data_IF_605788472500
#
_entry.id   IF_605788472500
#
_cell.length_a   1.000
_cell.length_b   1.000
_cell.length_c   1.000
_cell.angle_alpha   90.00
_cell.angle_beta   90.00
_cell.angle_gamma   90.00
#
_symmetry.space_group_name_H-M   'P 1'
#
loop_
_entity.id
_entity.type
_entity.pdbx_description
1 polymer ?
#
# COMPACT_ATOMS: atom_id res chain seq x y z
N UNK A 1 -36.29 -43.98 11.39
CA UNK A 1 -35.20 -43.92 11.16
C UNK A 1 -34.49 -43.58 10.61
N UNK A 2 -33.35 -42.99 10.62
CA UNK A 2 -33.04 -41.06 10.60
C UNK A 2 -32.04 -41.95 9.47
N UNK A 3 -31.82 -40.94 8.12
CA UNK A 3 -31.31 -41.30 7.05
C UNK A 3 -29.75 -40.03 7.47
N UNK A 4 -28.59 -39.81 7.39
CA UNK A 4 -27.81 -39.05 7.67
C UNK A 4 -27.55 -38.17 6.60
N UNK A 5 -27.28 -36.83 7.13
CA UNK A 5 -26.91 -36.47 5.47
C UNK A 5 -25.64 -36.33 4.96
N UNK A 6 -24.99 -35.99 3.97
CA UNK A 6 -24.26 -36.06 3.63
C UNK A 6 -22.99 -34.48 3.51
N UNK A 7 -21.50 -34.89 3.57
CA UNK A 7 -21.05 -33.51 3.92
C UNK A 7 -20.31 -33.11 2.25
N UNK A 8 -20.28 -32.22 2.10
CA UNK A 8 -19.58 -32.00 0.58
C UNK A 8 -18.59 -30.82 0.74
N UNK A 9 -17.25 -30.81 0.42
CA UNK A 9 -16.12 -29.68 0.58
C UNK A 9 -15.88 -29.28 -0.89
N UNK A 10 -16.16 -27.71 -0.75
CA UNK A 10 -15.86 -27.24 -2.18
C UNK A 10 -14.80 -25.96 -1.67
N UNK A 11 -13.89 -26.37 -2.53
CA UNK A 11 -12.86 -25.18 -2.23
C UNK A 11 -13.35 -23.73 -2.93
N UNK A 12 -12.64 -23.07 -2.01
CA UNK A 12 -12.63 -20.93 -1.89
C UNK A 12 -11.58 -20.29 -2.23
N UNK A 13 -10.88 -19.57 -3.12
CA UNK A 13 -10.63 -19.17 -3.17
C UNK A 13 -10.16 -17.88 -2.60
N UNK A 14 -10.90 -17.60 -1.81
CA UNK A 14 -11.36 -16.43 -1.26
C UNK A 14 -11.66 -16.48 0.21
N UNK A 15 -11.02 -17.29 0.53
CA UNK A 15 -11.41 -18.05 2.20
C UNK A 15 -9.66 -18.27 1.99
N UNK A 16 -9.00 -17.56 3.24
CA UNK A 16 -7.75 -17.87 3.69
C UNK A 16 -7.70 -19.24 3.46
N UNK A 17 -6.38 -20.41 3.30
CA UNK A 17 -6.06 -21.52 3.62
C UNK A 17 -6.18 -22.37 5.16
N UNK A 18 -6.96 -23.25 5.05
CA UNK A 18 -7.06 -23.72 6.69
C UNK A 18 -8.35 -22.96 6.92
N UNK A 19 -8.88 -22.30 6.71
CA UNK A 19 -10.42 -22.07 7.15
C UNK A 19 -11.13 -22.91 6.82
N UNK A 20 -12.59 -22.92 6.78
CA UNK A 20 -13.51 -23.29 7.00
C UNK A 20 -14.66 -22.82 7.26
N UNK A 21 -16.05 -22.35 6.37
CA UNK A 21 -16.99 -22.06 6.33
C UNK A 21 -18.38 -22.79 6.21
N UNK A 22 -19.18 -23.05 7.27
CA UNK A 22 -20.42 -23.75 5.98
C UNK A 22 -21.48 -22.68 5.61
N UNK A 23 -21.33 -23.54 3.98
CA UNK A 23 -22.24 -22.76 3.23
C UNK A 23 -24.01 -22.64 3.06
N UNK A 24 -23.74 -24.33 2.98
CA UNK A 24 -25.43 -24.44 3.72
C UNK A 24 -25.34 -26.06 5.04
N UNK A 25 -26.60 -25.68 5.86
CA UNK A 25 -26.68 -26.39 7.19
C UNK A 25 -26.96 -27.74 6.53
N UNK A 26 -26.02 -29.13 7.00
CA UNK A 26 -27.01 -30.28 6.76
C UNK A 26 -28.03 -30.53 7.27
N UNK A 27 -28.38 -31.44 6.99
CA UNK A 27 -29.88 -31.58 7.80
C UNK A 27 -30.44 -33.06 7.30
N UNK A 28 -30.15 -34.23 8.16
CA UNK A 28 -30.50 -35.63 8.52
C UNK A 28 -32.16 -35.71 7.90
N UNK A 29 -32.07 -36.37 6.81
CA UNK A 29 -33.90 -37.07 5.96
C UNK A 29 -34.27 -38.35 7.60
N UNK A 30 -35.15 -38.25 7.40
CA UNK A 30 -36.04 -39.48 8.29
C UNK A 30 -36.90 -40.17 7.28
N UNK A 31 -36.49 -41.84 7.44
CA UNK A 31 -37.67 -42.73 7.18
C UNK A 31 -38.76 -43.16 7.78
N UNK A 32 -39.96 -43.38 7.71
CA UNK A 32 -40.81 -43.72 8.83
C UNK A 32 -41.70 -45.30 7.94
N UNK A 33 -41.41 -46.16 8.78
CA UNK A 33 -42.02 -47.59 8.07
C UNK A 33 -43.12 -48.14 9.59
N UNK A 34 -43.87 -48.11 8.74
CA UNK A 34 -45.16 -48.27 9.45
C UNK A 34 -45.08 -50.23 9.72
N UNK A 35 -45.34 -50.65 10.44
CA UNK A 35 -45.40 -52.33 9.93
C UNK A 35 -46.81 -52.62 10.91
N UNK A 36 -47.21 -53.64 10.28
CA UNK A 36 -48.80 -54.63 10.54
C UNK A 36 -48.07 -55.78 11.16
N UNK A 37 -48.07 -56.00 12.55
CA UNK A 37 -47.45 -56.76 13.35
C UNK A 37 -48.88 -58.29 14.11
N UNK A 38 -48.36 -59.32 13.34
CA UNK A 38 -49.38 -60.57 13.68
C UNK A 38 -48.59 -61.15 14.90
N UNK A 39 -49.94 -61.34 16.06
CA UNK A 39 -49.40 -61.61 17.73
C UNK A 39 -49.65 -63.32 17.45
N UNK A 40 -49.29 -64.08 17.63
CA UNK A 40 -49.58 -64.97 18.67
C UNK A 40 -49.45 -65.31 19.96
N UNK A 41 -50.57 -65.73 21.12
CA UNK A 41 -50.02 -65.52 22.22
C UNK A 41 -49.35 -64.53 22.96
N UNK A 42 -49.77 -63.38 22.17
CA UNK A 42 -49.31 -61.92 22.69
C UNK A 42 -47.52 -61.40 22.54
N UNK A 43 -47.10 -62.57 21.54
CA UNK A 43 -45.94 -62.07 20.88
C UNK A 43 -46.37 -62.39 19.35
N UNK A 44 -45.43 -60.95 18.70
CA UNK A 44 -45.18 -60.77 17.88
C UNK A 44 -44.13 -62.26 16.89
N UNK A 45 -45.12 -63.03 16.46
CA UNK A 45 -44.99 -63.88 15.35
C UNK A 45 -44.42 -63.47 13.72
N UNK A 46 -45.01 -62.51 13.20
CA UNK A 46 -44.74 -62.12 11.91
C UNK A 46 -44.85 -60.21 11.81
N UNK A 47 -44.23 -59.74 11.23
CA UNK A 47 -44.33 -58.40 10.71
C UNK A 47 -44.47 -58.45 8.94
N UNK A 48 -45.21 -57.59 8.66
CA UNK A 48 -45.45 -56.95 7.48
C UNK A 48 -45.45 -55.25 7.16
N UNK A 49 -44.38 -54.81 6.49
CA UNK A 49 -44.68 -53.39 6.17
C UNK A 49 -45.83 -53.18 5.16
N UNK A 50 -46.79 -52.18 5.88
CA UNK A 50 -47.68 -51.67 5.22
C UNK A 50 -47.22 -49.98 4.93
N UNK A 51 -46.60 -49.49 5.20
CA UNK A 51 -46.74 -47.97 4.60
C UNK A 51 -45.12 -48.12 4.74
N UNK A 52 -44.54 -47.33 4.08
CA UNK A 52 -43.46 -46.13 3.81
C UNK A 52 -43.35 -44.76 3.27
N UNK A 53 -42.73 -43.83 4.18
CA UNK A 53 -42.16 -42.52 3.95
C UNK A 53 -40.84 -42.11 3.82
N UNK A 54 -40.69 -41.15 3.42
CA UNK A 54 -39.02 -41.04 3.20
C UNK A 54 -39.06 -39.34 3.20
N UNK A 55 -38.50 -38.67 4.00
CA UNK A 55 -38.02 -37.30 3.86
C UNK A 55 -36.62 -37.19 3.88
N UNK A 56 -36.06 -36.74 2.40
CA UNK A 56 -34.57 -36.98 1.70
C UNK A 56 -33.76 -35.61 2.74
N UNK A 57 -32.68 -36.68 3.00
CA UNK A 57 -31.67 -35.69 3.49
C UNK A 57 -31.32 -34.30 3.28
N UNK A 58 -30.99 -33.21 3.63
CA UNK A 58 -30.48 -31.96 2.91
C UNK A 58 -28.80 -32.07 3.46
N UNK A 59 -28.32 -31.82 2.41
CA UNK A 59 -26.65 -32.15 2.21
C UNK A 59 -25.95 -30.83 2.62
N UNK A 60 -24.92 -31.37 3.53
CA UNK A 60 -23.97 -30.05 3.70
C UNK A 60 -22.80 -29.16 2.71
N UNK A 61 -22.67 -28.17 2.92
CA UNK A 61 -21.78 -28.06 1.92
C UNK A 61 -21.19 -26.71 3.24
N UNK A 62 -19.79 -27.19 2.74
CA UNK A 62 -18.51 -26.99 3.96
C UNK A 62 -17.44 -26.08 2.71
N UNK A 63 -17.61 -24.90 2.76
CA UNK A 63 -16.23 -24.12 1.80
C UNK A 63 -15.25 -24.37 2.81
N UNK A 64 -14.27 -24.61 1.80
CA UNK A 64 -12.72 -24.88 2.31
C UNK A 64 -12.21 -24.06 1.77
N UNK A 65 -11.14 -23.03 2.82
CA UNK A 65 -9.84 -22.29 2.38
C UNK A 65 -9.11 -22.59 1.05
N UNK A 66 -8.60 -21.94 0.12
CA UNK A 66 -7.49 -21.77 -0.36
C UNK A 66 -6.34 -20.68 -0.55
N UNK A 67 -6.93 -19.68 -0.50
CA UNK A 67 -6.35 -18.27 -0.52
C UNK A 67 -4.81 -18.74 0.58
N UNK A 68 -3.87 -18.49 -0.20
CA UNK A 68 -2.52 -18.00 0.41
C UNK A 68 -2.02 -16.74 0.46
N UNK A 69 -2.11 -15.84 1.03
CA UNK A 69 -1.95 -14.45 1.15
C UNK A 69 -0.04 -14.41 0.96
N UNK A 70 0.42 -13.73 0.24
CA UNK A 70 1.69 -13.19 -0.40
C UNK A 70 1.93 -11.41 0.37
N UNK A 71 3.42 -11.90 0.74
CA UNK A 71 4.11 -10.27 1.05
C UNK A 71 3.45 -9.49 -0.24
N UNK A 72 2.87 -8.08 0.11
CA UNK A 72 2.93 -6.71 -0.96
C UNK A 72 4.66 -6.57 -1.28
N UNK A 73 4.63 -5.52 -2.01
CA UNK A 73 5.87 -4.62 -2.15
C UNK A 73 5.42 -3.16 -3.11
N UNK A 74 6.06 -2.61 -2.27
CA UNK A 74 5.96 -1.30 -2.40
C UNK A 74 6.99 -1.00 -3.43
N UNK A 75 7.21 -0.09 -4.49
CA UNK A 75 8.22 0.51 -5.16
C UNK A 75 7.82 2.20 -5.16
N UNK A 76 9.00 3.24 -4.87
CA UNK A 76 9.30 4.38 -5.52
C UNK A 76 9.70 4.23 -7.00
N UNK A 77 8.45 4.56 -7.72
CA UNK A 77 8.07 4.57 -9.32
C UNK A 77 8.94 6.09 -10.06
N UNK A 78 8.87 7.49 -8.98
CA UNK A 78 9.49 8.24 -9.22
C UNK A 78 9.26 9.30 -8.42
N UNK A 79 10.59 10.60 -8.33
CA UNK A 79 10.18 11.61 -7.38
C UNK A 79 10.81 12.88 -8.39
N UNK A 80 9.83 13.57 -8.51
CA UNK A 80 9.70 14.91 -9.24
C UNK A 80 9.91 16.19 -8.20
N UNK A 81 11.17 17.10 -8.73
CA UNK A 81 11.22 18.04 -8.01
C UNK A 81 10.65 19.34 -7.91
N UNK A 82 10.19 20.02 -6.85
CA UNK A 82 9.55 21.27 -7.12
C UNK A 82 10.70 22.08 -6.47
N UNK A 83 11.68 22.70 -6.88
CA UNK A 83 12.39 23.43 -6.52
C UNK A 83 12.05 24.56 -5.78
N UNK A 84 11.04 25.56 -6.61
CA UNK A 84 11.01 26.63 -6.61
C UNK A 84 9.80 26.32 -4.82
N UNK A 85 9.27 25.66 -4.76
CA UNK A 85 8.50 25.24 -3.18
C UNK A 85 9.76 24.47 -2.25
N UNK A 86 10.80 23.88 -2.45
CA UNK A 86 11.77 23.42 -1.56
C UNK A 86 11.22 22.14 -1.24
N UNK A 87 10.37 21.37 -2.11
CA UNK A 87 9.35 19.61 -2.35
C UNK A 87 10.09 19.10 -3.54
N UNK A 88 9.27 17.51 -2.76
CA UNK A 88 9.90 17.10 -3.87
C UNK A 88 8.10 16.11 -3.75
N UNK A 89 7.66 15.20 -4.67
CA UNK A 89 6.38 14.67 -5.44
C UNK A 89 7.04 13.49 -5.79
N UNK A 90 6.45 12.60 -4.57
CA UNK A 90 6.94 10.69 -4.93
C UNK A 90 6.06 9.77 -4.96
N UNK A 91 6.07 9.35 -6.15
CA UNK A 91 4.93 8.21 -6.93
C UNK A 91 5.75 6.75 -6.28
N UNK A 92 4.31 6.08 -6.09
CA UNK A 92 4.77 4.57 -5.74
C UNK A 92 3.78 3.89 -6.42
N UNK A 93 3.96 2.73 -6.42
CA UNK A 93 3.38 1.60 -7.07
C UNK A 93 3.64 0.45 -5.60
N UNK A 94 1.91 0.23 -5.92
CA UNK A 94 2.11 -1.04 -5.26
C UNK A 94 1.58 -2.26 -5.81
N UNK A 95 2.49 -3.53 -5.49
CA UNK A 95 1.92 -4.74 -5.69
C UNK A 95 1.73 -5.97 -5.04
N UNK A 96 -0.03 -5.77 -4.81
CA UNK A 96 -0.57 -6.84 -3.44
C UNK A 96 -2.03 -7.45 -4.62
N UNK A 97 -1.25 -8.78 -4.75
CA UNK A 97 -2.31 -9.45 -5.85
C UNK A 97 -2.99 -10.11 -4.79
N UNK A 98 -2.83 -10.59 -3.23
CA UNK A 98 -3.84 -11.17 -2.68
C UNK A 98 -4.30 -10.29 -1.19
N UNK A 99 -4.28 -8.87 -1.55
CA UNK A 99 -4.92 -7.86 -0.85
C UNK A 99 -4.18 -8.51 1.07
N UNK A 100 -3.28 -8.19 1.29
CA UNK A 100 -2.04 -8.26 2.55
C UNK A 100 -1.93 -6.80 2.48
N UNK A 101 -2.19 -5.84 1.87
CA UNK A 101 -1.43 -4.91 2.52
C UNK A 101 -2.71 -3.84 3.79
N UNK A 102 -1.48 -3.55 4.77
CA UNK A 102 -2.67 -2.89 5.81
C UNK A 102 -2.23 -1.31 5.65
N UNK A 103 -0.88 -1.17 5.68
CA UNK A 103 -1.11 0.59 5.58
C UNK A 103 0.87 0.94 4.56
N UNK A 104 1.22 2.03 4.84
CA UNK A 104 2.85 2.43 4.38
C UNK A 104 2.75 3.51 5.39
N UNK A 105 4.29 3.49 5.07
CA UNK A 105 4.61 5.07 5.82
C UNK A 105 6.15 5.22 5.29
N UNK A 106 6.17 6.82 5.02
CA UNK A 106 7.35 7.03 4.40
C UNK A 106 8.60 7.56 5.42
N UNK A 107 9.74 7.60 5.16
CA UNK A 107 10.83 7.94 6.04
C UNK A 107 11.71 8.52 5.27
N UNK A 108 11.53 10.12 5.59
CA UNK A 108 13.57 10.83 5.28
C UNK A 108 14.47 11.26 6.21
N UNK A 109 14.92 11.26 5.68
CA UNK A 109 16.52 11.15 6.67
C UNK A 109 17.77 12.19 5.38
N UNK A 110 18.31 12.65 6.48
CA UNK A 110 19.01 13.77 6.12
C UNK A 110 20.72 13.20 7.15
N UNK A 111 21.65 13.28 5.76
CA UNK A 111 22.83 12.01 6.51
C UNK A 111 22.80 11.28 7.67
N UNK A 112 21.54 10.40 7.48
CA UNK A 112 21.44 9.09 8.19
C UNK A 112 20.47 9.35 9.41
N UNK A 113 20.31 11.31 9.80
CA UNK A 113 19.01 10.88 10.69
C UNK A 113 18.15 11.33 9.86
N UNK A 114 17.09 10.78 11.01
CA UNK A 114 15.13 11.08 10.60
C UNK A 114 15.09 12.41 10.89
N UNK A 115 14.33 12.91 9.68
CA UNK A 115 13.99 14.31 10.00
C UNK A 115 12.22 14.33 9.77
N UNK A 116 11.90 13.86 9.22
CA UNK A 116 9.95 13.67 8.59
C UNK A 116 9.40 12.02 8.87
N UNK A 117 8.22 12.04 8.55
CA UNK A 117 7.77 10.68 8.76
C UNK A 117 6.33 11.07 8.13
N UNK A 118 5.74 10.71 7.05
CA UNK A 118 4.47 10.78 6.56
C UNK A 118 4.11 9.43 6.59
N UNK A 119 2.72 9.50 6.96
CA UNK A 119 1.51 8.34 6.32
C UNK A 119 1.16 8.26 5.32
N UNK A 120 1.62 7.06 4.24
CA UNK A 120 1.43 7.17 2.97
C UNK A 120 -0.68 6.40 3.18
N UNK A 121 -1.38 7.39 2.95
CA UNK A 121 -2.53 6.61 2.73
C UNK A 121 -3.29 5.99 1.84
N UNK A 122 -2.77 6.39 0.66
CA UNK A 122 -2.97 5.90 -0.50
C UNK A 122 -1.97 6.20 -1.60
N UNK A 123 -1.44 4.80 -1.78
CA UNK A 123 -0.15 4.71 -3.05
C UNK A 123 -0.73 5.27 -4.27
N UNK A 124 -1.97 5.39 -4.17
CA UNK A 124 -2.43 5.44 -6.08
C UNK A 124 -1.93 6.97 -5.84
N UNK A 125 -1.86 7.85 -5.15
CA UNK A 125 -2.13 9.19 -5.54
C UNK A 125 -0.58 9.59 -4.98
N UNK A 126 -0.18 10.50 -5.90
CA UNK A 126 1.56 11.30 -5.84
C UNK A 126 1.68 11.95 -4.07
N UNK A 127 2.46 11.33 -3.55
CA UNK A 127 2.96 12.29 -2.01
C UNK A 127 3.44 13.34 -1.96
N UNK A 128 3.48 14.61 -1.22
CA UNK A 128 4.51 15.96 -1.50
C UNK A 128 5.21 15.81 -0.04
N UNK A 129 6.81 16.21 0.08
CA UNK A 129 7.76 16.13 0.90
C UNK A 129 7.78 17.81 0.47
N UNK A 130 7.78 18.54 2.19
CA UNK A 130 8.14 19.82 1.72
C UNK A 130 9.07 20.00 3.00
N UNK A 131 9.31 21.47 2.92
CA UNK A 131 10.44 21.60 4.17
C UNK A 131 11.81 21.66 3.70
N UNK A 132 11.87 21.13 2.56
CA UNK A 132 13.70 20.51 2.26
C UNK A 132 14.61 21.55 1.77
N UNK A 133 15.93 21.45 1.93
CA UNK A 133 17.00 22.36 1.63
C UNK A 133 17.48 21.97 0.50
N UNK A 134 18.71 22.92 -0.27
CA UNK A 134 18.65 22.95 -1.68
C UNK A 134 20.19 22.16 -1.40
N UNK A 135 20.88 21.53 -2.11
CA UNK A 135 22.27 20.48 -1.69
C UNK A 135 22.14 19.96 -0.81
N UNK A 136 21.09 19.63 -0.23
CA UNK A 136 21.09 18.44 0.64
C UNK A 136 20.38 17.30 0.70
N UNK A 137 21.91 15.80 0.55
CA UNK A 137 21.62 14.88 0.02
C UNK A 137 20.25 13.86 1.14
N UNK A 138 19.24 13.92 0.39
CA UNK A 138 18.20 13.19 1.24
C UNK A 138 18.28 11.53 1.02
N UNK A 139 17.85 10.37 1.80
CA UNK A 139 16.80 9.83 1.69
C UNK A 139 15.65 9.39 2.06
N UNK A 140 15.05 8.72 0.97
CA UNK A 140 13.21 8.60 1.22
C UNK A 140 13.66 6.73 1.61
N UNK A 141 13.07 6.53 2.80
CA UNK A 141 12.44 4.77 2.65
C UNK A 141 11.21 4.58 3.24
N UNK A 142 10.76 3.34 2.40
CA UNK A 142 9.31 2.80 2.79
C UNK A 142 9.00 1.65 3.23
N UNK A 143 8.25 1.47 4.29
CA UNK A 143 7.98 0.83 5.05
C UNK A 143 6.27 0.49 5.34
N UNK A 144 6.18 -0.70 5.09
CA UNK A 144 4.44 -1.39 4.69
C UNK A 144 4.29 -2.18 6.49
N UNK A 145 3.23 -2.27 6.62
CA UNK A 145 2.42 -3.19 7.19
C UNK A 145 1.56 -4.03 6.64
N UNK A 146 1.28 -5.14 6.78
CA UNK A 146 0.43 -6.27 6.14
C UNK A 146 0.48 -7.50 6.92
N UNK A 147 -0.58 -8.17 6.30
CA UNK A 147 -1.32 -9.30 6.99
C UNK A 147 -1.46 -10.17 5.93
N UNK A 148 -0.84 -11.70 6.97
CA UNK A 148 -1.04 -12.98 5.64
C UNK A 148 -1.94 -13.87 6.14
N UNK A 149 -3.09 -13.33 7.29
CA UNK A 149 -4.21 -13.90 7.71
C UNK A 149 -4.06 -14.45 9.04
N UNK A 150 -2.65 -14.05 9.81
CA UNK A 150 -2.95 -14.03 11.28
C UNK A 150 -2.77 -13.22 12.07
N UNK A 151 -1.68 -12.10 12.11
CA UNK A 151 -1.68 -10.84 12.78
C UNK A 151 -1.06 -9.99 11.49
N UNK A 152 -0.96 -8.59 11.90
CA UNK A 152 -0.42 -7.29 11.18
C UNK A 152 1.26 -7.66 11.57
N UNK A 153 2.65 -7.42 10.49
CA UNK A 153 3.27 -7.93 10.40
C UNK A 153 3.95 -6.59 9.78
N UNK A 154 4.46 -5.92 11.04
CA UNK A 154 5.37 -4.58 10.80
C UNK A 154 6.47 -5.19 9.56
N UNK A 155 6.65 -4.21 8.25
CA UNK A 155 7.72 -4.60 7.72
C UNK A 155 8.99 -3.53 7.99
N UNK A 156 9.77 -4.45 7.74
CA UNK A 156 11.25 -3.90 7.31
C UNK A 156 11.26 -2.90 5.64
N UNK A 157 11.99 -1.83 5.62
CA UNK A 157 11.66 -1.46 4.61
C UNK A 157 11.84 -2.12 3.60
N UNK A 158 10.83 -1.23 2.70
CA UNK A 158 11.06 -2.15 1.26
C UNK A 158 11.20 -1.74 0.32
N UNK A 159 11.40 0.00 0.09
CA UNK A 159 11.63 0.85 -1.10
C UNK A 159 12.92 1.92 -0.71
N UNK A 160 13.77 2.40 -1.26
CA UNK A 160 15.16 3.54 -0.60
C UNK A 160 15.53 3.72 -1.58
N UNK A 161 15.29 5.10 -1.83
CA UNK A 161 15.33 6.28 -2.94
C UNK A 161 16.38 7.65 -2.68
N UNK A 162 17.38 7.77 -2.95
CA UNK A 162 17.83 8.67 -2.55
C UNK A 162 17.59 9.95 -3.68
N UNK A 163 17.85 11.32 -3.02
CA UNK A 163 17.26 12.63 -3.74
C UNK A 163 18.49 13.82 -3.18
N UNK A 164 18.31 14.86 -3.95
CA UNK A 164 18.78 16.10 -3.42
C UNK A 164 17.82 17.36 -3.90
N UNK A 165 18.18 18.18 -3.57
CA UNK A 165 16.93 19.39 -4.41
C UNK A 165 18.36 20.03 -5.43
N UNK A 166 18.16 20.46 -6.72
CA UNK A 166 19.37 21.29 -7.49
C UNK A 166 18.85 22.83 -6.32
N UNK A 167 20.06 23.80 -6.84
CA UNK A 167 19.73 25.17 -6.26
C UNK A 167 18.26 25.80 -7.07
N UNK A 168 17.58 26.89 -6.65
CA UNK A 168 16.71 27.69 -7.13
C UNK A 168 17.29 28.35 -8.23
N UNK A 169 16.32 27.95 -9.40
CA UNK A 169 16.68 28.43 -10.77
C UNK A 169 16.76 29.83 -10.65
N UNK A 170 17.69 30.52 -10.79
CA UNK A 170 17.88 32.49 -10.79
C UNK A 170 17.66 32.46 -12.49
N UNK A 171 17.08 32.86 -13.26
CA UNK A 171 17.28 33.71 -14.41
C UNK A 171 17.62 35.19 -14.20
N UNK A 172 18.77 35.11 -15.27
CA UNK A 172 19.91 35.98 -14.74
C UNK A 172 19.42 37.23 -16.45
N UNK A 173 18.62 38.63 -15.92
CA UNK A 173 18.41 39.21 -16.49
C UNK A 173 19.22 40.31 -17.20
N UNK A 174 19.72 40.67 -18.32
CA UNK A 174 20.64 41.80 -18.97
C UNK A 174 21.10 42.06 -18.12
N UNK A 175 22.25 42.43 -18.22
CA UNK A 175 23.16 43.46 -17.36
C UNK A 175 24.01 44.57 -17.53
N UNK A 176 23.22 45.89 -17.73
CA UNK A 176 23.77 46.81 -18.55
C UNK A 176 24.75 47.53 -16.99
N UNK A 177 24.46 46.71 -16.26
CA UNK A 177 24.82 47.44 -15.25
C UNK A 177 25.62 46.72 -13.95
N UNK A 178 26.85 47.44 -13.09
CA UNK A 178 27.09 46.37 -12.76
C UNK A 178 26.06 46.01 -11.44
N UNK A 179 26.06 44.49 -11.78
CA UNK A 179 25.08 43.92 -10.59
C UNK A 179 24.63 42.88 -11.26
N UNK A 180 24.65 42.07 -9.75
CA UNK A 180 23.51 40.65 -10.08
C UNK A 180 22.14 41.14 -10.35
N UNK A 181 21.46 40.07 -11.35
CA UNK A 181 19.51 40.54 -11.18
C UNK A 181 19.48 38.90 -11.08
N UNK A 182 18.71 38.21 -10.09
CA UNK A 182 18.14 37.00 -9.75
C UNK A 182 16.50 37.15 -10.06
N UNK A 183 15.63 36.15 -10.24
CA UNK A 183 14.29 36.43 -10.30
C UNK A 183 13.58 35.29 -9.19
N UNK A 184 13.17 36.14 -7.96
CA UNK A 184 12.71 35.41 -6.77
C UNK A 184 11.35 35.86 -6.75
N UNK A 185 10.70 34.46 -5.88
CA UNK A 185 9.51 34.58 -6.35
C UNK A 185 8.53 35.26 -7.12
N UNK A 186 8.95 35.43 -8.52
CA UNK A 186 8.74 36.06 -9.75
C UNK A 186 8.85 37.22 -9.70
N UNK A 187 9.89 38.18 -8.84
CA UNK A 187 10.33 39.31 -8.73
C UNK A 187 12.01 39.33 -9.38
N UNK A 188 12.12 40.19 -10.10
CA UNK A 188 13.92 40.54 -10.14
C UNK A 188 13.94 41.06 -9.00
N UNK A 189 15.41 40.87 -8.35
CA UNK A 189 15.90 41.65 -7.54
C UNK A 189 17.95 42.01 -7.68
N UNK A 190 18.14 42.94 -7.80
CA UNK A 190 19.47 43.64 -8.05
C UNK A 190 20.17 43.09 -6.39
N UNK A 191 21.48 42.40 -6.61
CA UNK A 191 22.57 42.43 -5.51
C UNK A 191 23.67 43.10 -5.99
N UNK A 192 23.87 43.76 -5.00
CA UNK A 192 25.15 44.74 -5.64
C UNK A 192 26.46 44.01 -5.45
N UNK A 193 26.44 43.04 -4.31
CA UNK A 193 27.84 42.23 -4.05
C UNK A 193 27.47 40.51 -3.88
N UNK A 194 28.50 40.10 -3.98
CA UNK A 194 27.75 38.72 -2.99
C UNK A 194 27.60 38.46 -1.69
N UNK A 195 27.38 39.54 -0.92
CA UNK A 195 27.25 39.64 0.30
C UNK A 195 25.84 39.62 0.48
N UNK A 196 25.40 40.59 -0.42
CA UNK A 196 23.86 40.34 -0.22
C UNK A 196 22.76 39.37 -1.16
N UNK A 197 23.80 38.46 -1.78
CA UNK A 197 22.79 37.35 -1.78
C UNK A 197 22.64 36.24 -0.70
N UNK A 198 21.13 36.06 -0.70
CA UNK A 198 20.77 35.23 0.28
C UNK A 198 21.97 33.97 0.42
N UNK A 199 21.98 33.10 2.05
CA UNK A 199 23.01 32.39 1.80
C UNK A 199 22.83 30.92 1.56
N UNK A 200 21.67 30.73 1.32
CA UNK A 200 21.51 29.24 0.68
C UNK A 200 21.97 29.47 -1.20
N UNK A 201 21.62 30.90 -1.44
CA UNK A 201 22.35 30.52 -2.98
C UNK A 201 23.41 31.56 -3.46
N UNK A 202 24.53 32.26 -1.55
CA UNK A 202 25.67 32.84 -2.43
C UNK A 202 26.94 31.65 -2.51
N UNK A 203 26.95 30.33 -2.48
CA UNK A 203 27.76 29.46 -2.95
C UNK A 203 28.18 29.89 -4.73
N UNK A 204 26.66 29.72 -4.66
CA UNK A 204 26.54 29.33 -6.41
C UNK A 204 26.70 30.64 -7.63
N UNK A 205 26.98 31.87 -6.86
CA UNK A 205 27.14 33.13 -7.46
C UNK A 205 28.81 33.40 -7.74
N UNK A 206 29.22 33.51 -8.63
CA UNK A 206 30.85 34.13 -9.22
C UNK A 206 30.68 35.29 -9.73
N UNK A 207 31.40 36.56 -9.04
CA UNK A 207 31.43 37.61 -9.83
C UNK A 207 32.22 37.89 -10.62
N UNK A 208 31.65 38.04 -11.94
CA UNK A 208 32.38 38.16 -13.32
C UNK A 208 32.84 39.79 -13.32
N UNK A 209 33.71 39.94 -13.45
CA UNK A 209 34.35 41.54 -14.13
C UNK A 209 33.65 42.47 -15.11
N UNK A 210 32.99 43.35 -15.22
CA UNK A 210 32.28 43.85 -15.94
C UNK A 210 32.24 44.10 -17.37
N UNK A 211 33.33 43.18 -18.04
CA UNK A 211 33.59 43.49 -19.54
C UNK A 211 33.05 42.32 -19.93
N UNK A 212 32.62 41.13 -18.86
CA UNK A 212 32.05 39.96 -19.63
C UNK A 212 30.67 38.97 -18.34
N UNK A 213 30.45 40.48 -18.53
CA UNK A 213 28.77 40.19 -17.35
C UNK A 213 27.90 39.40 -18.03
N UNK A 214 28.32 38.98 -19.03
CA UNK A 214 27.30 38.02 -20.44
C UNK A 214 27.36 37.04 -20.44
N UNK A 215 28.68 36.15 -19.29
CA UNK A 215 29.08 35.01 -19.62
C UNK A 215 28.77 34.64 -17.90
N UNK A 216 27.99 34.73 -17.09
CA UNK A 216 27.64 34.51 -15.61
C UNK A 216 28.00 32.57 -15.70
N UNK A 217 28.72 32.09 -15.03
CA UNK A 217 28.72 30.43 -15.39
C UNK A 217 27.88 30.32 -13.64
N UNK A 218 26.85 29.94 -13.96
CA UNK A 218 26.31 29.23 -12.87
C UNK A 218 27.11 27.72 -12.64
N UNK A 219 27.56 27.38 -11.56
CA UNK A 219 28.23 26.06 -11.24
C UNK A 219 26.91 25.03 -11.85
#
# INVERSE_FOLDING_TARGET
ETIPHETEEIEDATILKNHREIAQKGKDGLRTIEYEDYLVDGKVEASKEISRTEVAPTKEIVKVGSLVKTKPTVEITNIVKDESKKAVAVNYRLDDPTSAFVKAKAQIFQNGTLIKEVDLKDLSVQQTIDGLDYYTPYTIKTYLTYNLGQSDQENTEVSTKDFQLDYKKIEIKDVDEVGLYGKEDGHYRRYLNLSEVPSDLSPYFVKVKSDKMKEMLLP
#
